data_IF_673786487728
#
_entry.id   IF_673786487728
#
_cell.length_a   1.000
_cell.length_b   1.000
_cell.length_c   1.000
_cell.angle_alpha   90.00
_cell.angle_beta   90.00
_cell.angle_gamma   90.00
#
_symmetry.space_group_name_H-M   'P 1'
#
loop_
_entity.id
_entity.type
_entity.pdbx_description
1 polymer ?
#
# COMPACT_ATOMS: atom_id res chain seq x y z
N UNK A 1 21.38 7.40 -15.83
CA UNK A 1 21.63 7.79 -15.14
C UNK A 1 20.04 8.11 -14.79
N UNK A 2 20.09 7.47 -13.76
CA UNK A 2 18.61 7.96 -11.95
C UNK A 2 18.94 8.85 -11.62
N UNK A 3 17.89 9.49 -11.77
CA UNK A 3 17.86 11.31 -11.08
C UNK A 3 17.83 10.83 -9.50
N UNK A 4 18.95 10.49 -9.16
CA UNK A 4 18.87 10.24 -7.76
C UNK A 4 19.16 11.73 -6.89
N UNK A 5 17.92 12.03 -6.32
CA UNK A 5 18.01 13.44 -6.09
C UNK A 5 16.47 14.12 -6.11
N UNK A 6 15.87 13.95 -7.44
CA UNK A 6 14.25 13.92 -7.65
C UNK A 6 13.50 13.65 -6.73
N UNK A 7 12.56 13.71 -5.44
CA UNK A 7 11.63 13.30 -4.19
C UNK A 7 10.50 12.59 -5.30
N UNK A 8 9.65 11.04 -4.87
CA UNK A 8 9.14 10.64 -5.98
C UNK A 8 7.90 11.76 -5.92
N UNK A 9 7.54 11.38 -7.60
CA UNK A 9 6.33 11.92 -7.72
C UNK A 9 5.07 11.52 -7.34
N UNK A 10 4.42 11.55 -6.05
CA UNK A 10 3.60 10.74 -5.72
C UNK A 10 2.21 10.96 -5.90
N UNK A 11 2.16 12.61 -6.21
CA UNK A 11 1.11 13.14 -6.68
C UNK A 11 0.00 12.72 -7.77
N UNK A 12 0.88 12.25 -8.83
CA UNK A 12 0.37 11.46 -9.85
C UNK A 12 -0.35 10.25 -9.76
N UNK A 13 -0.15 9.47 -8.01
CA UNK A 13 -1.03 8.69 -7.59
C UNK A 13 -2.11 8.74 -6.84
N UNK A 14 -2.11 10.12 -6.72
CA UNK A 14 -3.36 10.72 -5.84
C UNK A 14 -4.76 9.90 -6.04
N UNK A 15 -5.63 9.63 -5.13
CA UNK A 15 -6.44 8.86 -5.47
C UNK A 15 -6.71 7.17 -6.75
N UNK A 16 -5.71 6.88 -7.00
CA UNK A 16 -5.73 5.70 -7.22
C UNK A 16 -5.22 4.28 -6.53
N UNK A 17 -6.07 2.87 -6.49
CA UNK A 17 -5.46 2.28 -5.66
C UNK A 17 -4.30 1.76 -6.37
N UNK A 18 -3.36 1.27 -4.91
CA UNK A 18 -1.87 1.35 -5.12
C UNK A 18 -1.67 -0.26 -4.38
N UNK A 19 -0.65 -0.36 -4.76
CA UNK A 19 -0.15 -2.10 -4.02
C UNK A 19 1.33 -1.76 -3.54
N UNK A 20 1.20 -1.40 -2.44
CA UNK A 20 2.21 -0.88 -1.52
C UNK A 20 3.29 -1.81 -0.73
N UNK A 21 4.12 -1.76 -0.47
CA UNK A 21 5.69 -3.10 -0.10
C UNK A 21 5.52 -2.04 1.32
N UNK A 22 5.57 -2.49 2.56
CA UNK A 22 6.22 -1.99 3.67
C UNK A 22 7.26 -2.91 4.13
N UNK A 23 7.69 -2.35 4.82
CA UNK A 23 8.79 -3.05 5.94
C UNK A 23 8.54 -4.46 6.57
N UNK A 24 9.67 -4.90 6.81
CA UNK A 24 9.25 -6.42 7.73
C UNK A 24 8.14 -7.28 6.67
N UNK A 25 8.31 -7.36 5.20
CA UNK A 25 7.79 -7.84 4.03
C UNK A 25 6.80 -8.21 4.10
N UNK A 26 5.51 -6.78 4.44
CA UNK A 26 4.29 -6.61 4.50
C UNK A 26 3.70 -5.96 3.18
N UNK A 27 2.92 -6.07 2.61
CA UNK A 27 2.22 -5.83 1.21
C UNK A 27 0.81 -5.07 1.59
N UNK A 28 0.60 -4.37 1.11
CA UNK A 28 -1.17 -3.97 1.20
C UNK A 28 -1.15 -3.26 0.05
N UNK A 29 -2.88 -3.12 -0.49
CA UNK A 29 -3.33 -2.44 -1.34
C UNK A 29 -4.62 -1.55 -0.88
N UNK A 30 -4.65 -0.59 -1.04
CA UNK A 30 -5.10 0.59 -0.85
C UNK A 30 -5.39 1.64 -1.86
N UNK A 31 -5.84 2.84 -1.54
CA UNK A 31 -6.34 4.18 -2.31
C UNK A 31 -5.77 5.26 -1.99
N UNK A 32 -4.20 5.95 -2.67
CA UNK A 32 -3.77 7.18 -1.89
C UNK A 32 -4.45 8.35 -1.89
N UNK A 33 -4.52 8.82 -1.07
CA UNK A 33 -5.59 9.91 -0.60
C UNK A 33 -4.37 11.26 0.04
N UNK A 34 -3.07 10.60 0.55
CA UNK A 34 -2.24 11.56 0.93
C UNK A 34 -1.12 11.65 1.36
N UNK A 35 0.07 12.27 1.24
CA UNK A 35 1.75 12.17 1.43
C UNK A 35 1.87 13.02 1.99
N UNK A 36 3.31 13.12 2.36
CA UNK A 36 4.34 14.33 2.69
C UNK A 36 5.89 13.92 2.11
N UNK A 37 6.49 15.47 2.51
CA UNK A 37 7.66 15.04 1.91
C UNK A 37 9.10 14.15 2.91
N UNK A 38 8.35 13.48 3.54
CA UNK A 38 9.24 12.08 4.43
C UNK A 38 8.55 10.91 3.58
N UNK A 39 7.89 10.85 2.29
CA UNK A 39 6.88 9.45 2.34
C UNK A 39 6.21 8.99 3.18
N UNK A 40 5.63 9.89 4.29
CA UNK A 40 4.36 9.34 5.51
C UNK A 40 3.42 8.75 4.40
N UNK A 41 2.08 7.71 4.18
CA UNK A 41 1.24 7.65 3.07
C UNK A 41 -0.06 7.76 4.24
N UNK A 42 -0.79 8.52 3.69
CA UNK A 42 -2.15 8.55 3.89
C UNK A 42 -2.90 7.51 2.79
N UNK A 43 -3.12 6.16 3.61
CA UNK A 43 -4.08 5.19 2.45
C UNK A 43 -5.34 4.08 3.05
N UNK A 44 -6.74 4.93 2.22
CA UNK A 44 -7.70 4.72 2.30
C UNK A 44 -8.01 2.96 2.01
N UNK A 45 -9.33 2.68 2.37
CA UNK A 45 -9.51 1.59 1.83
C UNK A 45 -8.74 0.30 2.06
N UNK A 46 -7.35 0.23 3.00
CA UNK A 46 -6.28 -1.19 2.95
C UNK A 46 -6.47 -2.19 3.24
N UNK A 47 -6.39 -2.67 2.40
CA UNK A 47 -6.04 -4.38 2.50
C UNK A 47 -4.84 -4.81 2.53
N UNK A 48 -4.56 -6.17 3.75
CA UNK A 48 -3.45 -6.70 3.01
C UNK A 48 -3.21 -7.88 2.34
N UNK A 49 -2.12 -8.01 1.93
CA UNK A 49 -1.59 -8.85 0.74
C UNK A 49 -0.93 -9.57 1.22
N UNK A 50 -1.50 -10.94 1.68
CA UNK A 50 -0.27 -11.66 2.32
C UNK A 50 0.19 -12.62 1.45
N UNK A 51 1.49 -12.34 0.81
CA UNK A 51 2.06 -13.36 -0.48
C UNK A 51 2.85 -14.29 0.21
N UNK A 52 2.12 -14.75 1.08
CA UNK A 52 3.11 -15.85 2.00
C UNK A 52 1.45 -16.98 2.59
N UNK A 53 1.47 -17.24 0.81
CA UNK A 53 0.44 -18.74 1.10
C UNK A 53 -0.86 -18.95 1.69
N UNK A 54 -1.15 -17.87 2.68
CA UNK A 54 -2.32 -18.06 3.85
C UNK A 54 -3.65 -17.54 3.08
N UNK A 55 -4.31 -18.08 1.74
CA UNK A 55 -5.85 -17.66 2.01
C UNK A 55 -6.29 -17.80 3.20
N UNK A 56 -6.33 -16.92 4.36
CA UNK A 56 -6.83 -17.23 5.30
C UNK A 56 -8.74 -16.71 4.90
N UNK A 57 -9.18 -17.41 4.36
CA UNK A 57 -10.75 -17.59 4.06
C UNK A 57 -11.16 -17.27 5.57
N UNK A 58 -11.49 -16.03 6.18
CA UNK A 58 -12.20 -15.53 6.57
C UNK A 58 -13.98 -15.29 6.32
N UNK A 59 -14.42 -16.51 5.97
CA UNK A 59 -15.73 -16.52 6.01
C UNK A 59 -16.04 -18.27 6.44
N UNK A 60 -16.13 -18.60 7.69
CA UNK A 60 -16.41 -19.77 8.48
C UNK A 60 -17.68 -18.61 9.39
N UNK A 61 -18.42 -18.37 9.17
CA UNK A 61 -19.41 -18.01 9.87
C UNK A 61 -20.33 -19.15 10.85
N UNK A 62 -20.27 -18.51 12.41
CA UNK A 62 -21.09 -19.46 13.32
C UNK A 62 -21.77 -20.85 12.82
N UNK A 63 -21.47 -21.62 13.73
CA UNK A 63 -22.49 -22.54 14.14
C UNK A 63 -22.45 -23.09 15.38
#
# INVERSE_FOLDING_TARGET
MSRSGQPPDLKKYMDKKLQIKLNANRMIVGTLRGFDQFMNLVVDNTVEDDKNGDKKNKFKKKS
#
